data_IF_882815043026
#
_entry.id   IF_882815043026
#
_cell.length_a   1.000
_cell.length_b   1.000
_cell.length_c   1.000
_cell.angle_alpha   90.00
_cell.angle_beta   90.00
_cell.angle_gamma   90.00
#
_symmetry.space_group_name_H-M   'P 1'
#
loop_
_entity.id
_entity.type
_entity.pdbx_description
1 polymer ?
#
# COMPACT_ATOMS: atom_id res chain seq x y z
N UNK A 1 8.35 39.32 2.80
CA UNK A 1 8.77 38.47 2.08
C UNK A 1 9.58 37.12 3.09
N UNK A 2 9.01 36.17 3.62
CA UNK A 2 9.59 35.33 4.50
C UNK A 2 9.37 33.80 3.66
N UNK A 3 10.63 33.62 3.10
CA UNK A 3 10.95 31.99 2.08
C UNK A 3 10.21 30.74 3.27
N UNK A 4 9.31 30.72 3.10
CA UNK A 4 9.23 29.32 4.34
C UNK A 4 9.86 28.04 3.58
N UNK A 5 11.28 28.06 3.39
CA UNK A 5 11.67 26.77 3.01
C UNK A 5 11.89 25.58 4.60
N UNK A 6 10.96 25.12 4.54
CA UNK A 6 10.83 23.95 5.01
C UNK A 6 11.79 23.05 4.34
N UNK A 7 13.29 22.98 4.67
CA UNK A 7 14.50 22.05 3.98
C UNK A 7 13.29 20.92 3.93
N UNK A 8 13.18 20.35 3.04
CA UNK A 8 13.10 18.71 3.02
C UNK A 8 13.94 18.03 3.77
N UNK A 9 13.71 18.03 5.14
CA UNK A 9 15.04 16.50 6.07
C UNK A 9 14.87 15.40 5.37
N UNK A 10 15.73 15.36 4.60
CA UNK A 10 16.60 13.83 3.95
C UNK A 10 16.69 12.61 4.80
N UNK A 11 15.40 11.88 4.53
CA UNK A 11 15.29 10.53 5.58
C UNK A 11 16.60 9.74 5.42
N UNK A 12 16.97 9.78 6.61
CA UNK A 12 18.32 9.34 7.31
C UNK A 12 18.03 7.71 7.32
N UNK A 13 19.21 7.37 7.13
CA UNK A 13 19.33 5.91 6.99
C UNK A 13 18.20 5.45 6.07
N UNK A 14 17.72 5.69 4.91
CA UNK A 14 16.57 5.72 3.70
C UNK A 14 17.39 5.08 2.45
N UNK A 15 17.32 3.68 1.67
CA UNK A 15 17.04 4.01 0.01
C UNK A 15 16.12 4.78 -0.27
N UNK A 16 16.18 5.46 -1.44
CA UNK A 16 15.42 5.85 -2.29
C UNK A 16 16.24 6.56 -3.10
N UNK A 17 15.62 4.94 -4.68
CA UNK A 17 16.59 4.95 -5.81
C UNK A 17 16.28 5.97 -6.82
N UNK A 18 17.26 6.02 -7.26
CA UNK A 18 16.93 7.18 -8.61
C UNK A 18 15.37 7.41 -9.57
N UNK A 19 15.16 6.34 -9.91
CA UNK A 19 14.01 5.58 -10.01
C UNK A 19 12.54 5.74 -9.77
N UNK A 20 12.61 6.55 -8.51
CA UNK A 20 11.76 6.76 -7.65
C UNK A 20 10.24 8.04 -8.46
N UNK A 21 9.61 8.02 -8.45
CA UNK A 21 8.82 9.32 -9.17
C UNK A 21 8.08 10.00 -7.88
N UNK A 22 8.13 11.09 -7.41
CA UNK A 22 7.37 11.74 -6.16
C UNK A 22 6.88 13.19 -6.47
N UNK A 23 5.80 13.18 -6.39
CA UNK A 23 5.00 14.05 -6.20
C UNK A 23 5.32 15.35 -5.59
N UNK A 24 4.39 16.11 -5.92
CA UNK A 24 4.71 17.52 -4.15
C UNK A 24 4.15 17.24 -3.12
N UNK A 25 5.35 18.04 -2.62
CA UNK A 25 4.99 17.97 -0.95
C UNK A 25 4.93 16.45 -0.36
N UNK A 26 5.71 15.32 -1.11
CA UNK A 26 5.64 14.08 -0.51
C UNK A 26 6.53 14.23 0.62
N UNK A 27 6.16 13.37 1.91
CA UNK A 27 6.50 13.52 3.58
C UNK A 27 6.97 12.28 3.22
N UNK A 28 7.99 12.07 3.66
CA UNK A 28 8.71 10.49 3.51
C UNK A 28 9.74 10.50 4.91
N UNK A 29 9.44 9.48 5.88
CA UNK A 29 10.23 9.24 7.12
C UNK A 29 11.16 8.51 7.02
N UNK A 30 11.92 8.31 8.35
CA UNK A 30 13.59 7.26 7.99
C UNK A 30 13.13 6.31 8.19
N UNK A 31 14.16 5.38 7.56
CA UNK A 31 14.28 3.49 7.19
C UNK A 31 13.10 3.45 6.27
N UNK A 32 13.27 4.47 5.17
CA UNK A 32 12.24 3.48 3.73
C UNK A 32 13.13 2.69 2.94
N UNK A 33 12.43 1.77 1.95
CA UNK A 33 13.35 1.40 0.79
C UNK A 33 11.86 1.57 -0.16
N UNK A 34 12.56 2.68 -0.73
CA UNK A 34 11.83 2.96 -2.42
C UNK A 34 12.76 2.55 -3.44
N UNK A 35 11.69 1.83 -4.94
CA UNK A 35 12.53 1.58 -5.53
C UNK A 35 11.49 1.52 -7.55
N UNK A 36 11.66 1.99 -7.80
CA UNK A 36 11.13 1.63 -9.40
C UNK A 36 9.31 2.40 -9.00
N UNK A 37 9.02 2.80 -7.85
CA UNK A 37 7.54 3.35 -7.38
C UNK A 37 6.61 4.91 -7.57
N UNK A 38 6.42 5.27 -7.69
CA UNK A 38 5.41 6.30 -8.29
C UNK A 38 4.62 7.00 -6.87
N UNK A 39 4.58 8.11 -6.31
CA UNK A 39 3.95 8.56 -5.14
C UNK A 39 3.60 9.89 -5.38
N UNK A 40 2.24 9.91 -5.42
CA UNK A 40 1.69 11.23 -5.51
C UNK A 40 1.81 12.27 -4.50
N UNK A 41 0.93 13.29 -5.18
CA UNK A 41 1.79 14.76 -4.53
C UNK A 41 0.37 14.58 -2.71
N UNK A 42 1.70 15.06 -2.00
CA UNK A 42 0.89 15.81 -0.10
C UNK A 42 1.10 13.91 0.14
N UNK A 43 1.42 12.93 -0.03
CA UNK A 43 1.11 12.04 0.57
C UNK A 43 2.48 11.66 1.64
N UNK A 44 2.23 10.76 2.80
CA UNK A 44 2.98 10.67 4.05
C UNK A 44 3.29 9.16 3.97
N UNK A 45 4.48 8.82 3.96
CA UNK A 45 5.09 7.32 3.65
C UNK A 45 5.60 7.11 5.11
N UNK A 46 5.32 6.25 6.02
CA UNK A 46 6.01 6.24 7.46
C UNK A 46 7.24 5.55 7.11
N UNK A 47 7.83 5.18 8.64
CA UNK A 47 9.08 5.04 9.02
C UNK A 47 8.95 3.14 8.86
N UNK A 48 10.10 2.60 8.01
CA UNK A 48 10.39 1.30 7.92
C UNK A 48 9.26 0.81 6.77
N UNK A 49 8.97 1.59 5.70
CA UNK A 49 7.73 1.52 4.44
C UNK A 49 8.97 0.88 3.42
N UNK A 50 8.68 -0.31 2.88
CA UNK A 50 8.99 -0.76 1.61
C UNK A 50 8.12 -0.34 0.69
N UNK A 51 8.37 0.09 -0.56
CA UNK A 51 7.20 0.07 -1.91
C UNK A 51 8.15 -0.32 -2.94
N UNK A 52 8.24 -1.13 -3.40
CA UNK A 52 8.70 -1.74 -4.88
C UNK A 52 8.32 -1.25 -6.07
N UNK A 53 9.33 -1.79 -7.01
CA UNK A 53 9.11 -1.20 -8.71
C UNK A 53 7.60 -1.63 -9.19
N UNK A 54 7.39 -0.57 -9.91
CA UNK A 54 5.47 -0.81 -10.19
C UNK A 54 4.64 -0.57 -9.59
N UNK A 55 4.67 -0.41 -8.61
CA UNK A 55 3.72 -0.20 -6.93
C UNK A 55 3.25 1.55 -7.47
N UNK A 56 2.02 1.75 -7.21
CA UNK A 56 2.03 3.32 -7.51
C UNK A 56 1.36 3.59 -6.37
N UNK A 57 1.04 4.50 -5.29
CA UNK A 57 0.64 5.47 -4.20
C UNK A 57 0.16 6.57 -5.11
N UNK A 58 -1.22 7.05 -4.92
CA UNK A 58 -1.74 8.04 -5.82
C UNK A 58 -2.01 9.30 -4.38
N UNK A 59 -2.48 10.46 -4.24
CA UNK A 59 -2.62 11.78 -3.89
C UNK A 59 -2.86 11.44 -2.59
N UNK A 60 -2.13 12.24 -1.72
CA UNK A 60 -3.07 12.98 -0.34
C UNK A 60 -3.30 11.32 0.84
N UNK A 61 -2.20 10.16 -0.47
CA UNK A 61 -2.49 9.05 0.62
C UNK A 61 -1.62 9.07 1.97
N UNK A 62 -2.23 8.19 2.99
CA UNK A 62 -0.80 8.13 4.31
C UNK A 62 -0.85 6.59 4.52
N UNK A 63 0.18 6.51 4.54
CA UNK A 63 1.07 4.87 4.44
C UNK A 63 1.96 5.06 5.74
N UNK A 64 1.48 4.19 6.57
CA UNK A 64 1.80 4.20 8.46
C UNK A 64 2.78 2.96 7.92
N UNK A 65 3.99 2.84 9.01
CA UNK A 65 4.69 2.58 9.33
C UNK A 65 5.01 0.63 9.60
N UNK A 66 6.05 0.21 8.98
CA UNK A 66 6.03 -1.18 8.32
C UNK A 66 5.20 -1.64 7.24
N UNK A 67 5.10 -1.26 6.76
CA UNK A 67 3.73 -0.81 5.86
C UNK A 67 4.12 -1.91 4.05
N UNK A 68 4.33 -2.95 3.54
CA UNK A 68 5.27 -3.41 2.95
C UNK A 68 4.27 -3.26 0.97
N UNK A 69 4.18 -2.75 0.80
CA UNK A 69 3.64 -2.41 -0.88
C UNK A 69 4.43 -3.50 -1.87
N UNK A 70 4.19 -4.39 -2.41
CA UNK A 70 5.24 -5.37 -3.57
C UNK A 70 4.63 -4.53 -5.29
N UNK A 71 5.36 -4.74 -6.05
CA UNK A 71 5.08 -4.87 -7.08
C UNK A 71 3.78 -5.35 -7.65
N UNK A 72 2.93 -4.77 -8.40
CA UNK A 72 1.43 -4.29 -9.07
C UNK A 72 0.53 -3.97 -8.11
N UNK A 73 0.86 -3.16 -7.33
CA UNK A 73 -0.08 -3.08 -5.94
C UNK A 73 -0.39 -1.32 -6.78
N UNK A 74 -1.71 -0.97 -7.08
CA UNK A 74 -2.07 0.24 -7.15
C UNK A 74 -3.28 0.77 -5.72
N UNK A 75 -2.46 1.83 -5.59
CA UNK A 75 -3.17 2.79 -4.48
C UNK A 75 -3.74 3.79 -4.47
N UNK A 76 -4.82 4.13 -4.90
CA UNK A 76 -5.47 5.36 -5.47
C UNK A 76 -5.78 6.81 -4.60
N UNK A 77 -5.96 7.61 -4.54
CA UNK A 77 -6.29 8.91 -3.86
C UNK A 77 -6.79 8.73 -2.78
N UNK A 78 -6.21 9.56 -1.90
CA UNK A 78 -6.90 9.92 -0.22
C UNK A 78 -6.73 8.58 0.58
N UNK A 79 -6.22 7.13 0.18
CA UNK A 79 -6.15 6.19 1.30
C UNK A 79 -5.44 6.22 2.32
N UNK A 80 -6.06 5.12 3.38
CA UNK A 80 -5.37 5.04 4.46
C UNK A 80 -4.71 3.59 4.42
N UNK A 81 -3.74 3.68 4.73
CA UNK A 81 -3.06 2.65 4.82
C UNK A 81 -2.55 1.98 6.47
N UNK A 82 -2.52 1.03 7.14
CA UNK A 82 -2.53 1.17 8.92
C UNK A 82 -1.13 0.84 8.74
N UNK A 83 -0.25 0.17 10.04
CA UNK A 83 0.63 -0.46 10.24
C UNK A 83 0.71 -1.49 10.12
N UNK A 84 1.99 -2.21 9.65
CA UNK A 84 2.36 -3.54 9.59
C UNK A 84 1.24 -4.33 8.37
N UNK A 85 0.51 -3.42 7.34
CA UNK A 85 -0.26 -3.69 6.09
C UNK A 85 1.30 -4.54 4.93
N UNK A 86 0.49 -5.67 4.71
CA UNK A 86 1.08 -6.19 3.77
C UNK A 86 0.46 -6.75 2.87
N UNK A 87 0.96 -6.78 1.58
CA UNK A 87 0.16 -6.83 0.15
C UNK A 87 0.97 -7.72 -0.52
N UNK A 88 0.41 -8.90 -0.99
CA UNK A 88 1.11 -10.35 -1.57
C UNK A 88 0.63 -9.90 -3.13
N UNK A 89 1.75 -10.26 -4.04
CA UNK A 89 1.70 -10.32 -5.42
C UNK A 89 1.78 -11.29 -6.01
N UNK A 90 2.15 -12.39 -5.57
CA UNK A 90 1.84 -13.80 -6.16
C UNK A 90 1.33 -15.20 -5.02
N UNK A 91 0.38 -15.51 -6.20
CA UNK A 91 -0.51 -16.62 -5.09
C UNK A 91 -0.34 -18.19 -4.74
N UNK A 92 0.81 -18.35 -5.83
CA UNK A 92 1.66 -19.43 -5.13
C UNK A 92 3.17 -19.32 -5.21
N UNK A 93 3.42 -18.56 -4.07
CA UNK A 93 4.78 -18.39 -3.93
C UNK A 93 6.11 -19.27 -3.70
N UNK A 94 7.38 -19.57 -4.44
CA UNK A 94 7.95 -20.50 -3.95
C UNK A 94 9.08 -20.23 -4.29
N UNK A 95 10.59 -20.78 -3.76
CA UNK A 95 11.76 -20.53 -3.89
C UNK A 95 12.19 -21.14 -4.65
N UNK A 96 11.78 -22.30 -5.38
CA UNK A 96 12.02 -22.94 -6.50
C UNK A 96 11.43 -23.07 -7.41
N UNK A 97 12.00 -22.97 -8.57
CA UNK A 97 10.73 -23.65 -10.31
C UNK A 97 10.37 -25.33 -9.69
N UNK A 98 9.75 -26.05 -10.71
CA UNK A 98 10.21 -27.20 -11.23
C UNK A 98 11.23 -28.02 -11.40
N UNK A 99 12.06 -27.12 -11.85
CA UNK A 99 13.25 -27.46 -12.07
C UNK A 99 14.29 -27.33 -10.99
N UNK A 100 14.03 -27.09 -9.98
CA UNK A 100 14.83 -27.22 -8.21
C UNK A 100 15.61 -25.82 -8.47
N UNK A 101 15.58 -25.06 -9.37
CA UNK A 101 16.23 -23.85 -9.38
C UNK A 101 15.85 -22.84 -8.89
N UNK A 102 16.59 -21.31 -8.46
CA UNK A 102 15.72 -20.32 -7.82
C UNK A 102 15.07 -19.57 -8.46
N UNK A 103 14.05 -19.28 -8.38
CA UNK A 103 12.62 -18.81 -9.14
C UNK A 103 12.85 -17.20 -9.57
N UNK A 104 13.01 -16.86 -10.89
CA UNK A 104 13.26 -16.10 -11.92
C UNK A 104 11.82 -15.14 -12.01
N UNK A 105 11.71 -13.99 -12.69
CA UNK A 105 10.57 -12.94 -13.07
C UNK A 105 9.98 -14.35 -13.84
N UNK A 106 10.39 -15.30 -15.06
CA UNK A 106 9.60 -15.88 -15.63
C UNK A 106 8.69 -17.17 -15.06
N UNK A 107 8.96 -17.43 -14.01
CA UNK A 107 8.50 -18.91 -13.40
C UNK A 107 7.18 -17.77 -12.37
N UNK A 108 6.71 -16.82 -12.63
CA UNK A 108 5.93 -16.76 -11.82
C UNK A 108 5.28 -15.56 -12.64
N UNK A 109 3.84 -15.82 -11.91
CA UNK A 109 2.60 -14.24 -13.33
C UNK A 109 2.08 -13.45 -11.36
N UNK A 110 2.76 -12.04 -11.82
CA UNK A 110 1.93 -10.72 -11.59
C UNK A 110 0.48 -11.25 -11.66
N UNK A 111 0.02 -10.38 -10.22
CA UNK A 111 -1.31 -10.08 -9.88
C UNK A 111 -1.97 -9.69 -9.27
N UNK A 112 -2.09 -8.17 -10.22
CA UNK A 112 -2.08 -6.90 -9.75
C UNK A 112 -3.30 -7.22 -8.35
N UNK A 113 -3.54 -6.14 -7.57
CA UNK A 113 -4.35 -5.33 -6.63
C UNK A 113 -4.43 -4.24 -6.22
N UNK A 114 -5.61 -3.60 -6.10
CA UNK A 114 -5.70 -2.23 -6.35
C UNK A 114 -7.19 -1.83 -5.01
N UNK A 115 -6.22 -0.43 -4.44
CA UNK A 115 -7.26 -0.05 -3.36
C UNK A 115 -7.68 1.40 -3.90
N UNK A 116 -9.10 0.95 -4.16
CA UNK A 116 -9.55 2.43 -4.36
C UNK A 116 -9.63 3.66 -3.87
N UNK A 117 -10.47 4.57 -4.16
CA UNK A 117 -10.03 5.76 -3.51
C UNK A 117 -10.87 6.41 -2.52
N UNK A 118 -9.96 7.29 -1.52
CA UNK A 118 -11.01 7.15 0.32
C UNK A 118 -11.18 6.02 0.77
N UNK A 119 -10.10 4.50 0.40
CA UNK A 119 -10.22 3.19 0.89
C UNK A 119 -9.40 3.18 2.51
N UNK A 120 -9.63 2.60 3.58
CA UNK A 120 -9.05 2.42 4.25
C UNK A 120 -8.70 0.89 4.83
N UNK A 121 -7.78 0.72 5.25
CA UNK A 121 -6.75 -0.52 5.35
C UNK A 121 -6.65 -0.36 6.74
N UNK A 122 -6.92 -1.31 7.74
CA UNK A 122 -6.76 -1.33 9.51
C UNK A 122 -5.05 -1.90 9.33
N UNK A 123 -4.27 -1.86 10.54
CA UNK A 123 -3.43 -1.95 10.70
C UNK A 123 -2.96 -3.85 10.81
N UNK A 124 -2.27 -4.11 10.34
CA UNK A 124 -2.05 -5.64 10.25
C UNK A 124 -2.78 -6.37 9.39
N UNK A 125 -3.33 -5.82 8.92
CA UNK A 125 -4.46 -6.58 7.12
C UNK A 125 -3.15 -7.39 6.52
N UNK A 126 -3.70 -8.10 5.98
CA UNK A 126 -3.16 -8.94 4.90
C UNK A 126 -3.68 -9.06 3.15
N UNK A 127 -3.59 -8.48 2.43
CA UNK A 127 -4.24 -8.35 1.35
C UNK A 127 -3.87 -8.97 0.35
N UNK A 128 -4.38 -10.35 -0.04
CA UNK A 128 -4.04 -11.04 -1.30
C UNK A 128 -4.09 -10.78 -2.45
N UNK A 129 -3.28 -10.72 -3.50
CA UNK A 129 -3.04 -10.40 -4.99
C UNK A 129 -4.70 -10.60 -5.85
N UNK A 130 -4.82 -10.14 -6.65
CA UNK A 130 -6.35 -9.73 -7.08
C UNK A 130 -6.98 -9.84 -6.76
N UNK A 131 -7.12 -8.77 -5.42
CA UNK A 131 -8.06 -8.04 -4.75
C UNK A 131 -8.23 -6.79 -5.51
N UNK A 132 -9.63 -6.52 -5.43
CA UNK A 132 -10.04 -4.76 -5.21
C UNK A 132 -10.79 -4.26 -4.19
N UNK A 133 -10.34 -3.17 -3.60
CA UNK A 133 -10.97 -2.50 -2.18
C UNK A 133 -11.49 -1.81 -2.62
N UNK A 134 -13.05 -1.51 -3.41
CA UNK A 134 -13.94 -0.37 -3.18
C UNK A 134 -13.34 0.58 -2.49
N UNK A 135 -13.91 1.80 -3.63
CA UNK A 135 -14.02 3.52 -2.92
C UNK A 135 -14.65 3.19 -1.30
N UNK A 136 -13.98 4.24 -1.04
CA UNK A 136 -14.83 4.42 0.58
C UNK A 136 -14.71 3.04 1.38
N UNK A 137 -14.02 2.27 1.00
CA UNK A 137 -14.52 0.37 1.76
C UNK A 137 -13.51 0.57 3.12
N UNK A 138 -14.00 -0.02 4.25
CA UNK A 138 -12.83 -0.06 5.25
C UNK A 138 -12.52 -1.99 5.61
N UNK A 139 -11.12 -2.15 5.51
CA UNK A 139 -11.01 -3.19 6.20
C UNK A 139 -10.64 -3.17 7.75
N UNK A 140 -11.06 -3.60 8.78
CA UNK A 140 -10.71 -4.02 9.79
C UNK A 140 -9.33 -4.30 10.21
N UNK A 141 -8.92 -4.07 11.40
CA UNK A 141 -7.63 -4.36 11.79
C UNK A 141 -7.17 -6.52 11.74
N UNK A 142 -6.15 -6.62 11.49
CA UNK A 142 -5.77 -7.87 11.70
C UNK A 142 -6.11 -9.05 10.50
N UNK A 143 -7.09 -8.18 9.54
CA UNK A 143 -7.71 -8.93 8.62
C UNK A 143 -6.95 -9.30 7.57
N UNK A 144 -7.37 -10.68 6.74
CA UNK A 144 -7.05 -11.15 5.82
C UNK A 144 -7.87 -10.88 4.45
N UNK A 145 -7.85 -10.23 3.95
CA UNK A 145 -8.71 -10.07 2.68
C UNK A 145 -8.77 -10.91 1.72
N UNK A 146 -9.02 -11.84 0.93
CA UNK A 146 -9.09 -12.70 0.10
C UNK A 146 -10.18 -12.45 -0.81
N UNK A 147 -10.94 -11.80 -0.85
CA UNK A 147 -12.09 -11.18 -2.05
C UNK A 147 -12.39 -10.02 -1.97
N UNK A 148 -12.28 -9.65 -3.50
CA UNK A 148 -13.10 -7.90 -4.10
C UNK A 148 -13.71 -7.29 -2.37
N UNK A 149 -13.76 -6.15 -2.15
CA UNK A 149 -14.55 -5.72 -1.20
C UNK A 149 -15.29 -4.65 -1.88
N UNK A 150 -16.84 -4.60 -1.58
CA UNK A 150 -17.36 -3.52 -2.44
C UNK A 150 -17.34 -1.92 -2.08
N UNK A 151 -17.65 -1.24 -2.51
CA UNK A 151 -17.75 0.21 -1.98
C UNK A 151 -18.03 0.56 -1.04
N UNK A 152 -17.74 1.17 -0.12
CA UNK A 152 -18.40 1.58 1.38
C UNK A 152 -18.96 0.90 1.81
N UNK A 153 -18.24 -0.49 2.18
CA UNK A 153 -18.31 -1.59 2.49
C UNK A 153 -17.37 -1.75 3.82
N UNK A 154 -17.78 -2.28 5.73
CA UNK A 154 -16.39 -2.91 6.05
C UNK A 154 -16.49 -4.35 6.01
N UNK A 155 -15.30 -4.89 6.18
CA UNK A 155 -14.96 -5.84 5.95
C UNK A 155 -14.15 -6.31 6.97
N UNK A 156 -14.20 -7.06 8.29
CA UNK A 156 -13.07 -7.88 8.89
C UNK A 156 -13.14 -8.89 9.00
N UNK A 157 -11.89 -9.91 9.36
CA UNK A 157 -11.87 -11.06 10.07
C UNK A 157 -10.69 -11.70 9.22
N UNK A 158 -10.59 -13.11 9.66
CA UNK A 158 -9.84 -13.77 8.90
C UNK A 158 -10.31 -15.44 8.28
N UNK A 159 -10.83 -15.73 7.31
CA UNK A 159 -10.96 -14.52 6.34
C UNK A 159 -11.85 -13.45 6.63
N UNK A 160 -11.65 -12.55 5.70
CA UNK A 160 -12.37 -10.89 6.10
C UNK A 160 -13.65 -11.55 5.06
N UNK A 161 -14.47 -10.94 6.46
CA UNK A 161 -16.25 -11.14 5.66
C UNK A 161 -16.87 -9.46 6.28
N UNK A 162 -18.33 -9.56 4.93
CA UNK A 162 -18.91 -8.29 4.96
C UNK A 162 -19.54 -8.04 7.12
N UNK A 163 -18.96 -7.10 7.48
CA UNK A 163 -19.65 -6.48 8.62
C UNK A 163 -21.16 -5.73 8.44
N UNK A 164 -20.98 -4.72 7.72
CA UNK A 164 -21.54 -3.48 7.62
C UNK A 164 -21.60 -2.53 6.47
N UNK A 165 -22.56 -1.80 6.00
CA UNK A 165 -22.20 -0.53 5.20
C UNK A 165 -21.48 0.56 6.12
N UNK A 166 -20.66 1.55 5.33
CA UNK A 166 -19.63 2.55 6.50
C UNK A 166 -20.74 3.46 6.56
N UNK A 167 -20.84 4.11 7.79
CA UNK A 167 -22.03 5.15 8.32
C UNK A 167 -21.70 6.67 7.41
N UNK A 168 -22.71 6.55 6.84
CA UNK A 168 -22.40 8.57 5.90
C UNK A 168 -22.58 9.66 6.91
N UNK A 169 -22.23 9.33 8.10
CA UNK A 169 -22.40 10.52 8.68
C UNK A 169 -20.52 11.23 8.88
N UNK A 170 -20.09 12.14 9.02
CA UNK A 170 -19.16 12.92 9.08
C UNK A 170 -18.09 12.41 10.25
N UNK A 171 -17.02 11.94 9.45
CA UNK A 171 -16.42 11.41 10.96
C UNK A 171 -16.11 12.36 11.69
N UNK A 172 -16.32 12.06 12.90
CA UNK A 172 -15.98 12.69 14.34
C UNK A 172 -13.86 13.03 14.54
#
# INVERSE_FOLDING_TARGET
>A
MSSNRRSQRLAKFSRIAADVKLGKGVQIYDFVNLYGCEIGDGSKIGTFVEIQKGAKVGKRCKISSHTFICEGVTIEDECFIGHHVVFINDRFPAAVNFAGSLQAEADWKLVETRVCKRASVGSGAIILCGVTIGEGAMVGAGSVVTKNVAPHTIVAGNPSKKLRDVPQAPRA
#
